data_IF_081482559818
#
_entry.id   IF_081482559818
#
_cell.length_a   1.000
_cell.length_b   1.000
_cell.length_c   1.000
_cell.angle_alpha   90.00
_cell.angle_beta   90.00
_cell.angle_gamma   90.00
#
_symmetry.space_group_name_H-M   'P 1'
#
loop_
_entity.id
_entity.type
_entity.pdbx_description
1 polymer ?
#
# COMPACT_ATOMS: atom_id res chain seq x y z
N UNK A 1 48.35 -14.17 11.74
CA UNK A 1 46.21 -14.59 12.07
C UNK A 1 45.75 -12.84 12.42
N UNK A 2 45.62 -12.25 11.56
CA UNK A 2 45.05 -12.50 9.99
C UNK A 2 43.70 -12.87 10.31
N UNK A 3 42.43 -12.12 10.07
CA UNK A 3 41.13 -12.30 9.28
C UNK A 3 40.14 -12.69 10.43
N UNK A 4 39.42 -11.89 10.82
CA UNK A 4 37.72 -12.33 11.36
C UNK A 4 37.22 -11.31 11.65
N UNK A 5 37.62 -9.61 11.82
CA UNK A 5 36.74 -8.96 11.98
C UNK A 5 36.71 -7.25 11.01
N UNK A 6 36.84 -8.06 9.80
CA UNK A 6 36.81 -7.23 8.85
C UNK A 6 35.42 -7.19 8.12
N UNK A 7 34.38 -7.50 8.57
CA UNK A 7 32.82 -7.98 7.82
C UNK A 7 31.80 -7.31 8.48
N UNK A 8 31.80 -6.16 9.32
CA UNK A 8 30.70 -5.82 9.88
C UNK A 8 30.74 -4.23 9.38
N UNK A 9 32.10 -3.65 9.28
CA UNK A 9 31.99 -2.31 8.57
C UNK A 9 31.70 -1.99 7.02
N UNK A 10 31.47 -3.33 6.46
CA UNK A 10 30.79 -2.45 4.98
C UNK A 10 29.32 -2.23 4.58
N UNK A 11 28.18 -2.40 5.04
CA UNK A 11 27.15 -2.34 4.80
C UNK A 11 26.39 -1.41 5.35
N UNK A 12 27.46 0.28 6.72
CA UNK A 12 26.96 1.30 6.45
C UNK A 12 26.89 2.22 5.80
N UNK A 13 28.25 2.19 4.62
CA UNK A 13 28.86 2.57 3.93
C UNK A 13 28.28 2.91 2.16
N UNK A 14 27.37 2.18 2.16
CA UNK A 14 26.56 2.20 0.92
C UNK A 14 25.03 2.63 1.05
N UNK A 15 24.78 3.40 1.58
CA UNK A 15 23.51 4.04 2.25
C UNK A 15 23.46 5.71 1.70
N UNK A 16 24.67 6.11 1.29
CA UNK A 16 25.27 7.16 1.66
C UNK A 16 25.73 7.51 -0.04
N UNK A 17 25.36 6.83 -0.66
CA UNK A 17 26.15 7.26 -2.41
C UNK A 17 25.04 7.13 -3.53
N UNK A 18 24.00 6.81 -3.07
CA UNK A 18 22.21 7.43 -4.28
C UNK A 18 21.75 8.62 -3.82
N UNK A 19 22.49 9.55 -3.50
CA UNK A 19 22.52 11.12 -3.32
C UNK A 19 22.22 11.71 -5.15
N UNK A 20 22.91 10.68 -6.08
CA UNK A 20 23.74 11.45 -7.06
C UNK A 20 22.61 10.80 -8.37
N UNK A 21 21.29 10.73 -8.17
CA UNK A 21 20.33 10.73 -9.62
C UNK A 21 19.20 11.06 -9.42
N UNK A 22 19.32 12.76 -8.53
CA UNK A 22 18.15 13.54 -8.90
C UNK A 22 18.38 14.38 -9.90
N UNK A 23 18.47 14.07 -11.13
CA UNK A 23 18.27 14.78 -12.20
C UNK A 23 16.46 14.68 -12.68
N UNK A 24 16.26 16.02 -12.39
CA UNK A 24 14.53 16.30 -12.58
C UNK A 24 14.28 15.92 -13.97
N UNK A 25 14.45 14.14 -14.43
CA UNK A 25 14.41 13.89 -16.08
C UNK A 25 14.61 12.19 -16.43
N UNK A 26 15.73 12.05 -15.73
CA UNK A 26 16.30 10.75 -16.18
C UNK A 26 16.71 9.71 -14.86
N UNK A 27 15.47 8.81 -15.02
CA UNK A 27 15.67 7.58 -13.82
C UNK A 27 14.09 7.59 -13.21
N UNK A 28 13.39 6.83 -13.88
CA UNK A 28 12.33 5.90 -13.04
C UNK A 28 12.41 5.45 -12.18
N UNK A 29 11.94 5.38 -10.94
CA UNK A 29 12.56 4.30 -9.41
C UNK A 29 12.19 3.16 -9.95
N UNK A 30 13.36 1.82 -9.29
CA UNK A 30 13.52 0.62 -9.55
C UNK A 30 11.92 0.02 -8.60
N UNK A 31 11.26 -0.94 -9.18
CA UNK A 31 10.39 -1.70 -8.15
C UNK A 31 10.71 -1.44 -6.62
N UNK A 32 12.17 -1.87 -6.40
CA UNK A 32 12.09 -2.25 -4.94
C UNK A 32 12.63 -0.56 -4.11
N UNK A 33 12.91 0.24 -5.58
CA UNK A 33 13.20 1.94 -4.27
C UNK A 33 11.53 2.17 -4.46
N UNK A 34 10.38 2.18 -5.09
CA UNK A 34 9.34 2.59 -5.46
C UNK A 34 8.55 2.04 -4.37
N UNK A 35 8.98 0.69 -3.62
CA UNK A 35 7.89 -0.28 -2.63
C UNK A 35 8.41 0.29 -1.36
N UNK A 36 10.26 0.96 -1.47
CA UNK A 36 10.70 1.09 -0.09
C UNK A 36 9.83 2.34 0.57
N UNK A 37 9.66 3.18 -0.89
CA UNK A 37 8.95 4.68 -0.51
C UNK A 37 7.77 4.49 -0.26
N UNK A 38 6.67 3.39 0.03
CA UNK A 38 5.56 2.84 0.33
C UNK A 38 5.12 1.93 1.55
N UNK A 39 6.61 1.37 1.97
CA UNK A 39 6.28 0.43 2.87
C UNK A 39 5.55 0.47 4.29
N UNK A 40 5.86 1.73 4.74
CA UNK A 40 5.34 1.90 5.91
C UNK A 40 3.83 2.55 5.90
N UNK A 41 3.48 2.89 4.75
CA UNK A 41 1.91 3.74 4.37
C UNK A 41 1.28 2.30 3.99
N UNK A 42 1.68 0.79 3.43
CA UNK A 42 1.30 -0.31 2.91
C UNK A 42 1.02 -1.14 4.12
N UNK A 43 1.85 -1.19 5.22
CA UNK A 43 1.34 -2.01 6.36
C UNK A 43 0.52 -1.32 7.14
N UNK A 44 0.70 0.23 7.31
CA UNK A 44 -0.65 0.43 8.23
C UNK A 44 -1.56 0.40 7.28
N UNK A 45 -1.97 0.69 6.28
CA UNK A 45 -2.76 0.32 5.58
C UNK A 45 -3.63 -1.23 5.39
N UNK A 46 -2.90 -2.20 5.56
CA UNK A 46 -3.01 -3.46 6.10
C UNK A 46 -3.90 -3.74 7.11
N UNK A 47 -2.77 -2.99 8.14
CA UNK A 47 -3.65 -3.23 9.93
C UNK A 47 -4.97 -2.66 9.86
N UNK A 48 -4.68 -1.47 9.43
CA UNK A 48 -6.09 -0.44 9.56
C UNK A 48 -7.07 -1.31 8.59
N UNK A 49 -6.99 -1.80 7.37
CA UNK A 49 -8.11 -2.33 6.93
C UNK A 49 -8.65 -3.78 7.77
N UNK A 50 -7.88 -4.81 7.92
CA UNK A 50 -7.77 -5.76 9.19
C UNK A 50 -8.99 -5.40 10.22
N UNK A 51 -8.86 -4.33 10.70
CA UNK A 51 -9.58 -3.46 11.57
C UNK A 51 -10.73 -3.03 11.62
N UNK A 52 -11.11 -2.24 10.51
CA UNK A 52 -12.23 -2.01 10.06
C UNK A 52 -13.01 -2.93 8.83
N UNK A 53 -12.32 -4.04 8.99
CA UNK A 53 -13.29 -5.30 8.07
C UNK A 53 -13.72 -6.00 9.49
N UNK A 54 -13.09 -5.71 10.49
CA UNK A 54 -13.30 -6.75 11.90
C UNK A 54 -14.78 -6.12 12.33
N UNK A 55 -14.55 -4.19 12.54
CA UNK A 55 -15.56 -3.48 12.47
C UNK A 55 -17.36 -3.24 11.68
N UNK A 56 -16.47 -3.88 10.41
CA UNK A 56 -17.56 -3.31 9.63
C UNK A 56 -19.17 -4.13 9.88
N UNK A 57 -18.76 -5.63 10.15
CA UNK A 57 -20.04 -6.22 10.71
C UNK A 57 -21.25 -5.77 12.12
N UNK A 58 -20.78 -5.20 12.85
CA UNK A 58 -21.03 -4.18 13.64
C UNK A 58 -21.33 -2.13 13.60
N UNK A 59 -20.71 -1.87 13.00
CA UNK A 59 -20.89 -0.40 13.08
C UNK A 59 -19.71 -0.05 11.50
N UNK A 60 -20.51 -0.53 10.17
CA UNK A 60 -20.37 -0.01 8.58
C UNK A 60 -19.53 1.36 8.50
N UNK A 61 -20.27 1.92 9.77
CA UNK A 61 -20.12 3.72 9.07
C UNK A 61 -18.80 3.88 10.12
N UNK A 62 -18.57 3.41 10.86
CA UNK A 62 -16.78 3.47 11.33
C UNK A 62 -15.92 2.83 10.54
N UNK A 63 -15.80 1.71 9.69
CA UNK A 63 -15.71 1.29 9.26
C UNK A 63 -15.35 1.70 7.87
N UNK A 64 -16.00 2.38 7.67
CA UNK A 64 -15.82 3.25 6.25
C UNK A 64 -15.22 4.76 6.37
N UNK A 65 -14.98 5.06 7.42
CA UNK A 65 -14.29 6.53 7.83
C UNK A 65 -12.90 5.87 8.12
N UNK A 66 -12.66 4.43 8.62
CA UNK A 66 -11.77 3.88 8.65
C UNK A 66 -10.55 3.56 7.15
N UNK A 67 -11.58 3.21 6.15
CA UNK A 67 -11.21 2.87 4.92
C UNK A 67 -10.81 4.38 3.64
N UNK A 68 -11.67 5.22 4.83
CA UNK A 68 -11.44 6.36 4.21
C UNK A 68 -9.99 7.22 3.93
N UNK A 69 -9.48 7.12 5.58
CA UNK A 69 -8.36 7.31 6.24
C UNK A 69 -7.38 6.97 5.45
N UNK A 70 -7.09 5.38 5.39
CA UNK A 70 -6.47 4.54 4.69
C UNK A 70 -6.02 4.89 3.09
N UNK A 71 -7.49 5.66 2.42
CA UNK A 71 -7.31 5.51 0.93
C UNK A 71 -6.83 6.86 0.80
N UNK A 72 -6.50 7.98 1.70
CA UNK A 72 -5.80 9.61 1.80
C UNK A 72 -4.63 9.09 2.41
N UNK A 73 -4.20 8.13 2.89
CA UNK A 73 -2.78 7.63 3.31
C UNK A 73 -2.33 7.18 2.36
N UNK A 74 -2.90 6.02 1.19
CA UNK A 74 -2.21 5.55 0.54
C UNK A 74 -2.06 6.66 -0.94
N UNK A 75 -3.39 7.49 -1.56
CA UNK A 75 -3.10 8.21 -2.32
C UNK A 75 -2.06 9.22 -2.02
N UNK A 76 -1.71 9.78 -0.82
CA UNK A 76 -0.44 10.27 -0.41
C UNK A 76 0.35 9.54 -0.53
N UNK A 77 0.74 8.23 0.27
CA UNK A 77 1.72 7.31 -0.58
C UNK A 77 2.13 7.40 -2.41
N UNK A 78 0.87 6.92 -2.67
CA UNK A 78 1.07 6.68 -4.38
C UNK A 78 1.76 8.18 -5.43
N UNK A 79 1.76 9.31 -4.44
CA UNK A 79 2.29 10.30 -5.53
C UNK A 79 3.71 10.63 -5.37
N UNK A 80 4.19 9.74 -4.70
CA UNK A 80 5.73 9.37 -3.85
C UNK A 80 6.68 8.22 -4.86
N UNK A 81 5.68 7.48 -5.49
CA UNK A 81 5.59 6.68 -6.58
C UNK A 81 6.07 6.47 -8.17
N UNK A 82 6.92 7.10 -8.67
CA UNK A 82 7.17 7.24 -10.04
C UNK A 82 7.35 6.01 -10.87
N UNK A 83 8.04 5.08 -10.46
CA UNK A 83 7.49 3.68 -11.22
C UNK A 83 6.24 3.29 -11.47
N UNK A 84 6.18 2.83 -12.85
CA UNK A 84 4.86 2.59 -13.39
C UNK A 84 4.31 1.55 -12.70
N UNK A 85 5.16 0.13 -12.97
CA UNK A 85 4.59 -0.86 -12.03
C UNK A 85 3.70 -0.73 -11.05
N UNK A 86 4.95 0.12 -9.65
CA UNK A 86 4.43 -0.16 -8.55
C UNK A 86 3.12 0.53 -8.61
N UNK A 87 2.95 2.30 -9.50
CA UNK A 87 2.43 3.29 -9.36
C UNK A 87 0.64 2.19 -9.84
N UNK A 88 0.86 1.66 -10.71
CA UNK A 88 -0.32 0.93 -11.70
C UNK A 88 -1.02 0.13 -10.16
N UNK A 89 -0.47 -0.89 -9.92
CA UNK A 89 -1.08 -1.66 -8.85
C UNK A 89 -1.63 -0.90 -7.36
N UNK A 90 -0.80 0.06 -6.65
CA UNK A 90 -0.92 1.17 -5.42
C UNK A 90 -2.62 1.84 -6.31
N UNK A 91 -2.27 2.27 -7.66
CA UNK A 91 -4.07 2.68 -8.20
C UNK A 91 -5.33 1.34 -8.11
N UNK A 92 -4.88 0.62 -8.65
CA UNK A 92 -5.54 -0.64 -8.67
C UNK A 92 -6.01 -1.16 -7.19
N UNK A 93 -5.67 -0.97 -5.87
CA UNK A 93 -5.61 -0.90 -4.43
C UNK A 93 -6.63 0.53 -4.04
N UNK A 94 -5.71 1.34 -4.55
CA UNK A 94 -6.91 2.55 -4.31
C UNK A 94 -8.50 2.67 -4.86
N UNK A 95 -8.19 2.01 -6.32
CA UNK A 95 -9.72 2.11 -6.74
C UNK A 95 -10.32 1.12 -5.88
N UNK A 96 -10.42 0.03 -5.21
CA UNK A 96 -10.78 -1.35 -4.71
C UNK A 96 -11.45 -0.77 -3.13
N UNK A 97 -10.53 0.07 -2.59
CA UNK A 97 -10.64 0.44 -1.06
C UNK A 97 -11.98 1.32 -1.27
N UNK A 98 -11.76 2.07 -2.96
CA UNK A 98 -12.83 3.40 -2.64
C UNK A 98 -14.22 2.34 -3.12
N UNK A 99 -14.16 1.75 -3.89
CA UNK A 99 -15.56 0.55 -3.58
C UNK A 99 -15.81 0.14 -2.41
N UNK A 100 -15.03 -0.28 -1.43
CA UNK A 100 -15.16 -0.94 -0.49
C UNK A 100 -15.80 0.40 0.84
N UNK A 101 -15.66 1.35 0.17
CA UNK A 101 -15.71 2.49 1.36
C UNK A 101 -17.08 3.01 0.73
N UNK A 102 -16.98 2.94 -0.49
CA UNK A 102 -18.71 3.41 -0.82
C UNK A 102 -19.77 2.14 -1.11
N UNK A 103 -19.32 1.16 -0.54
CA UNK A 103 -20.37 0.30 -0.08
C UNK A 103 -20.75 -0.04 1.35
N UNK A 104 -19.92 0.61 2.07
CA UNK A 104 -19.91 0.71 3.54
C UNK A 104 -20.74 1.49 4.30
N UNK A 105 -20.60 2.66 3.01
CA UNK A 105 -20.96 4.22 3.83
C UNK A 105 -22.55 3.73 2.88
N UNK A 106 -22.96 2.95 2.24
CA UNK A 106 -24.49 3.05 1.60
C UNK A 106 -25.09 2.10 2.74
N UNK A 107 -24.14 1.58 3.83
CA UNK A 107 -25.16 0.54 4.60
C UNK A 107 -25.12 2.10 5.96
N UNK A 108 -24.31 2.72 6.04
CA UNK A 108 -24.73 3.73 7.35
C UNK A 108 -24.19 3.31 8.23
N UNK A 109 -25.34 3.05 9.55
CA UNK A 109 -25.02 2.59 10.62
C UNK A 109 -25.66 1.07 10.13
N UNK A 110 -26.26 0.92 9.61
CA UNK A 110 -27.11 -0.38 9.30
C UNK A 110 -26.15 -1.67 8.75
N UNK A 111 -26.29 -2.48 9.18
CA UNK A 111 -24.84 -3.67 8.75
C UNK A 111 -26.28 -4.45 7.63
N UNK A 112 -27.29 -4.83 8.14
CA UNK A 112 -28.51 -5.39 7.17
C UNK A 112 -28.16 -4.96 5.57
N UNK A 113 -27.96 -3.82 5.53
CA UNK A 113 -27.63 -3.11 4.23
C UNK A 113 -26.44 -3.64 3.43
N UNK A 114 -25.34 -3.62 4.10
CA UNK A 114 -24.31 -4.62 3.57
C UNK A 114 -24.79 -5.31 2.42
N UNK A 115 -23.55 -5.51 1.32
CA UNK A 115 -24.19 -6.12 0.17
C UNK A 115 -22.63 -7.13 0.31
N UNK A 116 -23.30 -7.90 0.74
CA UNK A 116 -21.81 -9.26 1.33
C UNK A 116 -21.12 -9.51 0.11
N UNK A 117 -21.57 -9.37 -1.57
CA UNK A 117 -21.03 -10.02 -2.32
C UNK A 117 -20.36 -9.19 -3.10
N UNK A 118 -20.49 -7.88 -2.80
CA UNK A 118 -19.70 -6.70 -3.18
C UNK A 118 -18.88 -6.09 -2.20
N UNK A 119 -18.80 -6.56 -1.13
CA UNK A 119 -17.36 -6.59 0.04
C UNK A 119 -17.08 -7.75 -0.26
N UNK A 120 -17.32 -8.93 -0.43
CA UNK A 120 -16.52 -9.79 -0.81
C UNK A 120 -15.23 -9.44 -2.24
N UNK A 121 -16.48 -8.99 -3.09
CA UNK A 121 -15.51 -8.35 -4.27
C UNK A 121 -14.39 -7.59 -4.17
N UNK A 122 -15.12 -6.46 -3.87
CA UNK A 122 -14.05 -5.42 -3.31
C UNK A 122 -12.82 -6.35 -2.46
N UNK A 123 -13.00 -6.59 -1.44
CA UNK A 123 -11.93 -7.81 -0.75
C UNK A 123 -11.37 -8.29 -1.52
N UNK A 124 -11.45 -8.94 -2.41
CA UNK A 124 -10.91 -10.10 -3.93
C UNK A 124 -9.62 -9.01 -4.90
N UNK A 125 -10.48 -7.79 -4.86
CA UNK A 125 -9.52 -6.73 -5.62
C UNK A 125 -8.70 -6.35 -5.26
N UNK A 126 -8.99 -5.77 -3.66
CA UNK A 126 -7.82 -5.30 -2.52
C UNK A 126 -6.60 -6.76 -2.74
N UNK A 127 -7.32 -7.69 -2.28
CA UNK A 127 -5.79 -9.10 -2.49
C UNK A 127 -5.44 -9.17 -3.75
N UNK A 128 -5.70 -9.18 -4.70
CA UNK A 128 -5.00 -9.05 -6.11
C UNK A 128 -4.54 -7.69 -5.94
N UNK A 129 -4.90 -5.63 -6.32
CA UNK A 129 -4.13 -5.29 -6.01
C UNK A 129 -2.62 -5.57 -5.23
N UNK A 130 -2.83 -6.23 -4.11
CA UNK A 130 -1.30 -6.47 -3.24
C UNK A 130 -0.54 -7.37 -3.59
N UNK A 131 -1.35 -8.57 -4.40
CA UNK A 131 -0.54 -9.48 -5.08
C UNK A 131 0.35 -8.57 -6.43
N UNK A 132 -0.31 -8.02 -6.97
CA UNK A 132 0.29 -6.96 -8.40
C UNK A 132 1.31 -6.37 -7.50
N UNK A 133 1.10 -5.51 -6.29
CA UNK A 133 1.80 -4.65 -5.79
C UNK A 133 3.26 -5.42 -5.27
N UNK A 134 3.02 -6.31 -4.87
CA UNK A 134 4.39 -7.60 -4.63
C UNK A 134 5.17 -7.83 -5.77
N UNK A 135 4.68 -8.29 -6.75
CA UNK A 135 4.66 -8.51 -7.76
C UNK A 135 5.86 -7.20 -8.66
N UNK A 136 5.25 -5.99 -8.23
CA UNK A 136 5.54 -4.91 -9.31
C UNK A 136 6.93 -4.59 -7.94
N UNK A 137 7.11 -4.78 -7.23
CA UNK A 137 8.09 -4.45 -5.95
C UNK A 137 9.76 -5.52 -6.05
N UNK A 138 9.35 -6.52 -6.99
CA UNK A 138 10.42 -7.46 -7.03
C UNK A 138 11.02 -7.03 -8.74
N UNK A 139 10.35 -6.53 -9.68
CA UNK A 139 10.97 -6.08 -10.63
C UNK A 139 11.66 -4.66 -10.99
N UNK A 140 13.17 -5.17 -11.59
CA UNK A 140 14.10 -4.38 -12.16
C UNK A 140 14.40 -3.23 -12.77
#
# INVERSE_FOLDING_TARGET
>A
MRKLGLLVAALAASLFLSSCSLIPGLGQQSGVQACAAVSDSMQKAVSEFTDAMSAAANDPEAASKAVDKMLTELTAARTKVTNADVGAALDKAIAAMKTLSDELKKAGSDPEKLDGDKINAAAEEIQTALTDFGTACTKF
#
